data_IF_080374359972
#
_entry.id   IF_080374359972
#
_cell.length_a   1.000
_cell.length_b   1.000
_cell.length_c   1.000
_cell.angle_alpha   90.00
_cell.angle_beta   90.00
_cell.angle_gamma   90.00
#
_symmetry.space_group_name_H-M   'P 1'
#
loop_
_entity.id
_entity.type
_entity.pdbx_description
1 polymer ?
#
# COMPACT_ATOMS: atom_id res chain seq x y z
N UNK A 1 16.81 -22.04 6.70
CA UNK A 1 15.92 -21.98 5.38
C UNK A 1 15.42 -20.92 4.72
N UNK A 2 14.78 -21.18 3.69
CA UNK A 2 14.59 -20.14 2.55
C UNK A 2 13.47 -19.82 2.29
N UNK A 3 12.50 -20.45 2.92
CA UNK A 3 11.06 -20.54 3.06
C UNK A 3 10.22 -19.56 3.28
N UNK A 4 10.68 -19.07 4.48
CA UNK A 4 10.01 -17.82 5.70
C UNK A 4 9.98 -16.82 4.75
N UNK A 5 11.43 -16.41 4.32
CA UNK A 5 12.02 -15.14 3.42
C UNK A 5 11.43 -14.72 2.03
N UNK A 6 11.30 -16.76 1.30
CA UNK A 6 10.49 -16.02 0.48
C UNK A 6 8.74 -16.04 0.90
N UNK A 7 7.84 -16.60 1.39
CA UNK A 7 7.09 -15.90 1.99
C UNK A 7 6.92 -14.21 2.35
N UNK A 8 7.57 -13.94 2.94
CA UNK A 8 8.00 -12.45 3.19
C UNK A 8 7.82 -11.91 1.81
N UNK A 9 8.77 -11.55 1.08
CA UNK A 9 8.81 -11.37 -0.05
C UNK A 9 7.37 -11.50 -1.18
N UNK A 10 6.74 -12.45 -0.90
CA UNK A 10 5.44 -12.80 -1.46
C UNK A 10 4.14 -11.84 -0.95
N UNK A 11 4.07 -11.94 0.26
CA UNK A 11 3.15 -10.87 0.64
C UNK A 11 3.84 -9.39 0.77
N UNK A 12 4.86 -9.02 0.42
CA UNK A 12 5.52 -7.40 0.34
C UNK A 12 4.91 -7.53 -1.35
N UNK A 13 5.32 -8.52 -2.11
CA UNK A 13 4.73 -7.71 -3.41
C UNK A 13 3.26 -8.18 -3.41
N UNK A 14 2.25 -8.95 -2.64
CA UNK A 14 0.80 -8.64 -2.73
C UNK A 14 0.83 -7.42 -2.37
N UNK A 15 0.85 -7.02 -1.00
CA UNK A 15 0.22 -5.26 -0.47
C UNK A 15 0.38 -4.51 -1.65
N UNK A 16 2.00 -4.24 -2.31
CA UNK A 16 2.44 -3.60 -3.05
C UNK A 16 1.35 -3.37 -4.29
N UNK A 17 1.25 -4.57 -4.87
CA UNK A 17 0.10 -4.84 -6.00
C UNK A 17 -1.50 -4.14 -5.34
N UNK A 18 -1.82 -4.34 -3.88
CA UNK A 18 -3.03 -3.96 -3.83
C UNK A 18 -3.27 -2.20 -3.43
N UNK A 19 -2.14 -1.68 -3.26
CA UNK A 19 -1.65 -0.06 -3.19
C UNK A 19 -1.75 0.30 -4.65
N UNK A 20 -1.12 -0.16 -5.11
CA UNK A 20 -1.36 0.04 -6.89
C UNK A 20 -2.45 0.37 -7.50
N UNK A 21 -3.22 -0.62 -7.11
CA UNK A 21 -4.58 -0.76 -7.52
C UNK A 21 -5.43 0.26 -6.50
N UNK A 22 -5.20 0.68 -5.22
CA UNK A 22 -5.98 1.86 -4.85
C UNK A 22 -5.39 2.94 -5.40
N UNK A 23 -3.94 3.41 -5.36
CA UNK A 23 -3.50 4.49 -6.41
C UNK A 23 -4.35 4.48 -7.49
N UNK A 24 -4.53 3.39 -8.46
CA UNK A 24 -5.40 3.72 -9.80
C UNK A 24 -7.03 3.93 -9.47
N UNK A 25 -7.39 3.53 -8.56
CA UNK A 25 -8.69 3.80 -8.48
C UNK A 25 -8.94 5.04 -7.93
N UNK A 26 -8.17 5.61 -6.92
CA UNK A 26 -8.30 7.22 -6.25
C UNK A 26 -8.04 7.95 -7.76
N UNK A 27 -7.00 7.96 -8.29
CA UNK A 27 -6.87 8.56 -9.70
C UNK A 27 -8.51 8.52 -10.41
N UNK A 28 -8.72 7.62 -10.95
CA UNK A 28 -10.04 7.20 -11.72
C UNK A 28 -10.66 7.68 -10.80
N UNK A 29 -11.04 8.09 -9.66
CA UNK A 29 -11.87 9.37 -8.64
C UNK A 29 -11.93 10.31 -9.37
N UNK A 30 -10.43 10.92 -8.67
CA UNK A 30 -10.42 12.20 -8.89
C UNK A 30 -11.12 12.95 -10.44
N UNK A 31 -10.74 11.82 -11.89
CA UNK A 31 -10.70 11.84 -12.96
C UNK A 31 -12.43 12.21 -12.85
N UNK A 32 -13.28 11.47 -12.21
CA UNK A 32 -15.11 11.24 -12.39
C UNK A 32 -15.17 12.96 -11.41
N UNK A 33 -14.23 13.24 -10.62
CA UNK A 33 -14.46 14.43 -9.87
C UNK A 33 -14.23 15.71 -10.96
N UNK A 34 -13.44 16.13 -11.54
CA UNK A 34 -12.59 16.91 -12.69
C UNK A 34 -14.06 16.79 -13.79
N UNK A 35 -14.27 15.94 -14.29
CA UNK A 35 -15.26 15.68 -15.29
C UNK A 35 -16.66 16.42 -14.91
N UNK A 36 -17.24 15.85 -13.61
CA UNK A 36 -18.29 16.32 -13.20
C UNK A 36 -18.41 17.88 -13.23
N UNK A 37 -17.18 18.42 -12.73
CA UNK A 37 -17.11 19.76 -12.14
C UNK A 37 -17.06 20.71 -13.91
N UNK A 38 -16.45 20.08 -14.76
CA UNK A 38 -16.07 20.66 -16.03
C UNK A 38 -18.17 20.85 -16.74
N UNK A 39 -18.43 19.27 -16.41
CA UNK A 39 -19.87 19.30 -17.03
C UNK A 39 -20.24 20.35 -16.39
N UNK A 40 -20.56 20.42 -15.27
CA UNK A 40 -21.39 21.30 -14.23
C UNK A 40 -21.03 22.90 -15.05
N UNK A 41 -19.92 23.33 -14.89
CA UNK A 41 -19.69 24.37 -15.54
C UNK A 41 -19.97 24.97 -16.63
N UNK A 42 -19.92 23.94 -17.51
CA UNK A 42 -20.36 24.20 -18.87
C UNK A 42 -22.15 24.50 -19.29
N UNK A 43 -22.99 23.33 -18.35
CA UNK A 43 -24.31 23.54 -18.18
C UNK A 43 -24.60 24.94 -17.55
N UNK A 44 -23.89 25.46 -16.54
CA UNK A 44 -24.38 26.45 -16.14
C UNK A 44 -23.94 28.07 -17.11
N UNK A 45 -22.56 27.80 -17.84
CA UNK A 45 -22.44 27.98 -18.81
C UNK A 45 -23.44 28.62 -19.72
N UNK A 46 -24.26 27.74 -20.78
CA UNK A 46 -24.84 27.31 -21.55
C UNK A 46 -26.64 28.01 -20.85
N UNK A 47 -26.87 27.42 -19.79
CA UNK A 47 -27.99 27.86 -19.20
C UNK A 47 -27.97 29.37 -18.83
N UNK A 48 -27.18 30.11 -18.70
CA UNK A 48 -26.96 31.24 -18.58
C UNK A 48 -27.69 32.05 -19.79
N UNK A 49 -26.62 31.70 -21.49
CA UNK A 49 -26.62 32.19 -22.04
C UNK A 49 -28.63 32.24 -22.98
N UNK A 50 -29.23 30.95 -22.59
CA UNK A 50 -30.71 30.14 -22.92
C UNK A 50 -31.55 31.80 -22.52
N UNK A 51 -31.01 32.36 -21.83
CA UNK A 51 -31.67 33.64 -20.89
C UNK A 51 -31.86 34.73 -21.86
N UNK A 52 -30.91 34.96 -23.03
CA UNK A 52 -31.03 36.03 -23.84
C UNK A 52 -31.74 36.01 -25.01
N UNK A 53 -31.77 34.58 -25.74
CA UNK A 53 -32.56 34.45 -26.64
C UNK A 53 -33.48 33.30 -26.62
N UNK A 54 -34.83 33.12 -27.12
CA UNK A 54 -36.46 32.56 -26.74
C UNK A 54 -35.69 31.47 -27.80
N UNK A 55 -35.27 31.49 -29.16
CA UNK A 55 -34.97 30.83 -29.87
C UNK A 55 -33.96 29.14 -29.71
N UNK A 56 -33.16 29.79 -29.15
CA UNK A 56 -32.29 28.67 -28.39
C UNK A 56 -32.47 28.16 -27.41
N UNK A 57 -33.51 28.89 -26.69
CA UNK A 57 -33.67 28.10 -25.52
C UNK A 57 -34.08 26.98 -25.09
N UNK A 58 -34.62 26.70 -26.22
CA UNK A 58 -35.16 24.87 -26.03
C UNK A 58 -33.93 23.74 -26.27
N UNK A 59 -32.68 23.92 -27.10
CA UNK A 59 -31.68 23.43 -27.62
C UNK A 59 -31.18 23.29 -26.33
N UNK A 60 -30.67 24.74 -26.02
CA UNK A 60 -29.90 24.68 -24.63
C UNK A 60 -30.39 24.15 -23.64
N UNK A 61 -32.00 23.55 -23.44
CA UNK A 61 -32.59 23.27 -22.29
C UNK A 61 -32.10 21.67 -22.42
N UNK A 62 -32.36 21.15 -23.75
CA UNK A 62 -32.12 20.05 -23.78
C UNK A 62 -30.41 19.54 -23.75
N UNK A 63 -29.25 20.33 -23.55
CA UNK A 63 -27.97 20.14 -24.14
C UNK A 63 -28.19 19.74 -21.92
N UNK A 64 -28.83 21.20 -21.12
CA UNK A 64 -28.00 21.06 -19.89
C UNK A 64 -29.26 19.54 -19.31
N UNK A 65 -30.22 19.47 -19.54
CA UNK A 65 -30.87 18.09 -19.33
C UNK A 65 -29.90 17.05 -19.12
N UNK A 66 -29.32 16.75 -20.58
CA UNK A 66 -28.07 15.95 -20.74
C UNK A 66 -26.93 15.56 -20.10
N UNK A 67 -26.36 17.21 -20.20
CA UNK A 67 -25.61 17.35 -19.46
C UNK A 67 -25.60 16.69 -17.92
N UNK A 68 -26.77 17.07 -16.84
CA UNK A 68 -26.93 16.73 -15.58
C UNK A 68 -27.22 15.39 -15.56
N UNK A 69 -27.74 14.61 -16.46
CA UNK A 69 -27.62 13.36 -16.62
C UNK A 69 -26.43 12.58 -16.64
N UNK A 70 -25.75 13.02 -17.96
CA UNK A 70 -24.60 12.34 -17.43
C UNK A 70 -23.91 12.94 -15.80
N UNK A 71 -23.40 13.81 -15.29
CA UNK A 71 -23.55 14.33 -14.22
C UNK A 71 -23.68 13.08 -12.74
N UNK A 72 -25.16 12.65 -12.69
CA UNK A 72 -26.00 11.78 -11.90
C UNK A 72 -25.03 10.78 -12.38
N UNK A 73 -24.80 10.19 -13.49
CA UNK A 73 -24.13 8.79 -14.04
C UNK A 73 -22.73 8.67 -13.11
N UNK A 74 -22.11 9.85 -13.96
CA UNK A 74 -20.74 10.19 -12.82
C UNK A 74 -20.24 10.07 -11.49
N UNK A 75 -21.50 10.31 -10.79
CA UNK A 75 -21.56 10.24 -9.21
C UNK A 75 -22.06 9.14 -8.98
N UNK A 76 -23.18 8.13 -9.56
CA UNK A 76 -22.78 6.94 -9.32
C UNK A 76 -21.45 5.81 -9.35
N UNK A 77 -20.89 6.30 -10.61
CA UNK A 77 -20.06 5.39 -11.18
C UNK A 77 -18.80 5.73 -9.73
N UNK A 78 -18.84 7.20 -9.47
CA UNK A 78 -17.89 8.08 -8.16
C UNK A 78 -18.09 7.00 -6.65
N UNK A 79 -19.56 6.92 -6.36
CA UNK A 79 -19.69 6.47 -5.41
C UNK A 79 -19.31 4.66 -5.70
N UNK A 80 -19.26 4.16 -6.64
CA UNK A 80 -18.81 2.83 -6.95
C UNK A 80 -17.22 2.10 -6.47
N UNK A 81 -16.49 3.69 -7.23
CA UNK A 81 -15.06 4.18 -7.03
C UNK A 81 -15.00 3.66 -5.35
N UNK A 82 -15.79 4.80 -4.70
CA UNK A 82 -15.31 4.98 -3.13
C UNK A 82 -15.46 3.87 -2.34
N UNK A 83 -16.50 2.63 -3.05
CA UNK A 83 -17.03 1.69 -1.65
C UNK A 83 -15.56 0.61 -2.45
N UNK A 84 -15.37 0.49 -3.88
CA UNK A 84 -13.96 -0.21 -4.45
C UNK A 84 -12.82 0.23 -3.01
N UNK A 85 -12.71 1.69 -3.29
CA UNK A 85 -11.12 1.64 -2.08
C UNK A 85 -11.76 1.61 -0.96
N UNK A 86 -12.51 1.82 -0.36
CA UNK A 86 -12.97 0.98 1.04
C UNK A 86 -12.24 -0.29 1.26
N UNK A 87 -13.13 -1.09 0.59
CA UNK A 87 -12.68 -2.88 -0.07
C UNK A 87 -11.33 -2.55 0.13
N UNK A 88 -10.82 -2.28 -0.64
CA UNK A 88 -8.90 -2.61 -0.56
C UNK A 88 -8.13 -1.35 -0.04
N UNK A 89 -8.77 -0.53 0.77
CA UNK A 89 -7.88 0.12 1.94
C UNK A 89 -7.82 -0.87 3.28
N UNK A 90 -9.08 -1.98 3.66
CA UNK A 90 -9.30 -3.26 4.24
C UNK A 90 -7.96 -4.49 4.01
N UNK A 91 -8.24 -4.58 2.55
CA UNK A 91 -7.68 -5.71 1.82
C UNK A 91 -5.72 -5.33 2.19
N UNK A 92 -5.39 -4.40 1.94
CA UNK A 92 -4.31 -3.51 2.53
C UNK A 92 -3.88 -3.82 4.13
N UNK A 93 -4.87 -3.43 4.56
CA UNK A 93 -4.62 -3.77 5.89
C UNK A 93 -4.12 -4.89 6.79
N UNK A 94 -5.03 -5.64 6.32
CA UNK A 94 -5.37 -7.14 6.48
C UNK A 94 -3.24 -7.66 5.65
N UNK A 95 -3.33 -7.90 4.51
CA UNK A 95 -2.09 -7.74 3.98
C UNK A 95 -0.86 -7.37 5.00
N UNK A 96 -0.84 -6.03 5.22
CA UNK A 96 0.24 -5.64 6.13
C UNK A 96 0.16 -5.99 7.44
N UNK A 97 -0.65 -6.75 8.04
CA UNK A 97 -0.91 -7.42 9.58
C UNK A 97 -0.52 -9.04 9.00
N UNK A 98 -0.68 -9.35 8.35
CA UNK A 98 0.19 -10.72 8.10
C UNK A 98 1.55 -10.92 7.46
N UNK A 99 1.99 -10.09 6.67
CA UNK A 99 3.17 -9.52 6.61
C UNK A 99 4.30 -9.40 7.96
N UNK A 100 3.79 -8.52 8.53
CA UNK A 100 4.41 -7.99 9.82
C UNK A 100 4.08 -9.34 10.73
N UNK A 101 3.53 -9.97 10.68
CA UNK A 101 3.51 -11.04 11.48
C UNK A 101 4.72 -12.26 11.18
N UNK A 102 5.17 -12.60 9.89
CA UNK A 102 6.14 -13.09 9.31
C UNK A 102 7.57 -12.51 9.64
N UNK A 103 7.29 -11.20 9.27
CA UNK A 103 8.69 -10.67 9.91
C UNK A 103 9.00 -10.68 10.78
N UNK A 104 8.31 -10.62 12.27
CA UNK A 104 8.62 -10.94 13.46
C UNK A 104 8.95 -12.66 14.11
N UNK A 105 8.25 -13.42 13.29
CA UNK A 105 8.67 -14.37 13.11
C UNK A 105 10.16 -14.68 12.42
N UNK A 106 10.76 -14.38 11.62
CA UNK A 106 11.82 -14.22 11.15
C UNK A 106 12.76 -13.44 11.55
N UNK A 107 12.45 -12.27 12.03
CA UNK A 107 13.50 -11.44 13.17
C UNK A 107 13.95 -12.40 14.33
N UNK A 108 12.81 -12.95 15.54
CA UNK A 108 12.85 -13.87 16.30
C UNK A 108 13.57 -15.11 15.46
N UNK A 109 13.82 -15.55 14.67
CA UNK A 109 14.74 -16.58 14.01
C UNK A 109 16.06 -16.87 14.07
N UNK A 110 16.25 -15.05 13.08
CA UNK A 110 17.76 -14.60 12.98
C UNK A 110 18.26 -14.57 14.57
N UNK A 111 17.33 -14.20 15.00
CA UNK A 111 17.83 -13.42 16.82
C UNK A 111 17.89 -14.57 17.27
N UNK A 112 17.68 -15.68 17.33
CA UNK A 112 18.29 -17.22 18.06
C UNK A 112 19.60 -17.52 17.26
N UNK A 113 19.46 -17.63 15.90
CA UNK A 113 20.65 -17.91 14.88
C UNK A 113 21.93 -17.54 15.58
N UNK A 114 21.93 -15.82 15.59
CA UNK A 114 22.95 -14.79 16.39
C UNK A 114 23.16 -15.25 17.15
N UNK A 115 22.27 -15.58 18.50
CA UNK A 115 22.90 -15.83 19.97
C UNK A 115 23.52 -17.24 19.69
N UNK A 116 22.70 -18.48 19.08
CA UNK A 116 23.60 -19.67 19.67
C UNK A 116 24.82 -19.89 18.30
N UNK A 117 24.97 -18.85 17.86
CA UNK A 117 26.95 -18.83 17.60
C UNK A 117 27.57 -17.83 18.04
N UNK A 118 27.10 -16.47 18.56
CA UNK A 118 27.77 -15.92 19.39
C UNK A 118 28.30 -17.16 21.26
N UNK A 119 27.25 -17.82 21.01
CA UNK A 119 27.43 -18.78 22.14
C UNK A 119 28.43 -19.48 22.00
N UNK A 120 28.83 -20.01 20.54
CA UNK A 120 29.58 -20.96 20.43
C UNK A 120 30.79 -20.31 20.15
N UNK A 121 31.09 -18.98 19.60
CA UNK A 121 32.11 -18.62 19.26
C UNK A 121 32.87 -18.20 20.76
N UNK A 122 32.34 -17.55 21.94
CA UNK A 122 32.58 -17.15 23.38
C UNK A 122 33.03 -19.01 23.73
N UNK A 123 32.18 -19.64 23.82
CA UNK A 123 33.00 -21.29 24.42
C UNK A 123 34.17 -21.59 23.57
N UNK A 124 34.43 -21.32 22.07
CA UNK A 124 35.69 -21.59 21.52
C UNK A 124 36.97 -20.44 21.81
N UNK A 125 36.61 -19.43 22.05
CA UNK A 125 37.32 -18.17 22.84
C UNK A 125 37.53 -18.31 24.13
N UNK A 126 36.67 -19.06 25.31
CA UNK A 126 37.55 -19.30 26.41
C UNK A 126 38.10 -20.91 26.44
N UNK A 127 37.70 -21.75 25.32
CA UNK A 127 38.91 -23.04 25.93
C UNK A 127 40.04 -22.45 24.82
N UNK A 128 40.46 -21.68 24.24
CA UNK A 128 41.32 -20.88 23.85
C UNK A 128 42.37 -20.48 24.58
N UNK A 129 42.01 -19.66 25.18
CA UNK A 129 42.03 -18.51 26.58
C UNK A 129 42.65 -19.78 27.24
N UNK A 130 41.70 -20.58 27.65
CA UNK A 130 42.32 -21.58 29.00
C UNK A 130 43.51 -22.71 28.61
N UNK A 131 43.65 -22.52 27.17
CA UNK A 131 44.83 -23.27 26.81
C UNK A 131 45.99 -22.89 26.66
N UNK A 132 46.21 -21.35 26.07
CA UNK A 132 47.20 -20.95 26.41
C UNK A 132 47.67 -20.37 27.98
N UNK A 133 47.08 -20.37 28.63
CA UNK A 133 47.16 -20.05 30.24
C UNK A 133 47.80 -21.30 30.73
N UNK A 134 47.17 -22.57 30.36
CA UNK A 134 47.83 -23.59 30.94
C UNK A 134 49.34 -23.76 30.19
N UNK A 135 49.50 -23.43 29.36
CA UNK A 135 50.93 -23.65 28.59
C UNK A 135 51.77 -22.67 29.34
N UNK A 136 51.62 -21.30 29.67
CA UNK A 136 52.25 -20.19 30.40
C UNK A 136 52.74 -20.91 31.68
N UNK A 137 51.78 -21.38 32.42
CA UNK A 137 51.64 -21.88 33.82
C UNK A 137 52.82 -22.66 33.90
N UNK A 138 52.42 -24.19 32.61
CA UNK A 138 53.79 -25.13 32.42
C UNK A 138 55.21 -24.42 32.41
N UNK A 139 55.26 -23.14 31.71
CA UNK A 139 56.58 -22.86 31.74
C UNK A 139 56.80 -22.30 32.56
N UNK A 140 56.25 -21.55 33.34
CA UNK A 140 56.98 -21.00 34.81
C UNK A 140 57.17 -21.77 35.58
N UNK A 141 56.58 -23.17 35.69
CA UNK A 141 56.89 -24.13 36.60
C UNK A 141 58.03 -25.40 36.84
N UNK A 142 58.74 -24.77 35.64
CA UNK A 142 59.80 -25.59 35.08
C UNK A 142 61.26 -24.76 35.02
#
# INVERSE_FOLDING_TARGET
MRGLQNLIRIHKSKLEAERRKLSELEALGASFVRQIEALLETADAEGRAAGDSPDTAHAIGAFVQGALARVQTLRASLADVERETAGIRERIHEAFRELKRYEIVEERRVGREQFAERRRDRIAEDEIGLGLHRRNARLQAG
#
